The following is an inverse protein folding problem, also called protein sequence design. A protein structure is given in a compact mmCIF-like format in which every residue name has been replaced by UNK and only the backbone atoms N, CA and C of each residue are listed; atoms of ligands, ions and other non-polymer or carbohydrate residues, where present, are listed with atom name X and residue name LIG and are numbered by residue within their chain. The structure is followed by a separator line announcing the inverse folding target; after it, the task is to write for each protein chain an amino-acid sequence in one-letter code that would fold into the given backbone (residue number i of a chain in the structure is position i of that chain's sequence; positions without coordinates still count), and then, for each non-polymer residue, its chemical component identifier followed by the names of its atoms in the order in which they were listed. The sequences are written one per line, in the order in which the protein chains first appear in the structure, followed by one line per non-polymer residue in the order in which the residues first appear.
data_IF_949250490942
#
_entry.id   IF_949250490942
#
_cell.length_a   1.000
_cell.length_b   1.000
_cell.length_c   1.000
_cell.angle_alpha   90.00
_cell.angle_beta   90.00
_cell.angle_gamma   90.00
#
_symmetry.space_group_name_H-M   'P 1'
#
loop_
_entity.id
_entity.type
_entity.pdbx_description
1 polymer ?
#
# COMPACT_ATOMS: atom_id res chain seq x y z
N UNK A 1 -2.82 -3.28 7.78
CA UNK A 1 -1.39 -3.40 7.81
C UNK A 1 -0.80 -3.66 8.93
N UNK A 2 0.24 -3.91 9.05
CA UNK A 2 0.96 -3.36 10.42
C UNK A 2 2.16 -2.41 9.83
N UNK A 3 3.01 -2.08 10.77
CA UNK A 3 4.12 -1.32 9.99
C UNK A 3 5.29 -1.89 9.02
N UNK A 4 5.76 -2.72 10.31
CA UNK A 4 6.63 -3.75 9.37
C UNK A 4 6.33 -4.03 8.27
N UNK A 5 4.92 -4.46 7.97
CA UNK A 5 4.68 -4.61 6.61
C UNK A 5 4.88 -3.78 5.58
N UNK A 6 4.75 -2.48 5.56
CA UNK A 6 4.62 -1.26 5.24
C UNK A 6 6.40 -1.29 5.21
N UNK A 7 6.70 -1.12 5.91
CA UNK A 7 8.22 -1.19 6.27
C UNK A 7 8.74 -1.92 4.70
N UNK A 8 8.27 -2.89 4.97
CA UNK A 8 8.97 -4.34 4.06
C UNK A 8 8.57 -3.77 2.61
N UNK A 9 7.23 -3.19 2.30
CA UNK A 9 6.95 -2.61 1.17
C UNK A 9 8.05 -1.82 0.36
N UNK A 10 8.49 -0.26 1.79
CA UNK A 10 9.25 0.66 1.30
C UNK A 10 10.23 -0.09 0.82
N UNK A 11 10.75 -0.66 1.48
CA UNK A 11 12.05 -1.61 1.46
C UNK A 11 12.23 -2.42 -0.12
N UNK A 12 11.15 -3.14 -0.65
CA UNK A 12 11.18 -3.30 -2.38
C UNK A 12 11.23 -2.28 -3.09
N UNK A 13 10.12 -1.38 -2.81
CA UNK A 13 10.08 -0.28 -3.52
C UNK A 13 11.54 0.34 -3.83
N UNK A 14 11.85 0.69 -2.90
CA UNK A 14 13.57 1.27 -2.99
C UNK A 14 14.57 0.25 -3.25
N UNK A 15 14.68 -0.99 -3.46
CA UNK A 15 15.68 -1.81 -3.81
C UNK A 15 15.30 -2.01 -5.58
N UNK A 16 14.12 -1.67 -5.90
CA UNK A 16 13.53 -1.81 -7.19
C UNK A 16 14.19 -0.44 -8.12
N UNK A 17 14.55 -1.24 -9.51
CA UNK A 17 14.76 -0.02 -10.93
C UNK A 17 13.87 1.32 -10.17
N UNK A 18 14.66 2.60 -10.58
CA UNK A 18 13.82 3.80 -10.37
C UNK A 18 13.14 3.93 -11.87
N UNK A 19 11.83 4.13 -11.95
CA UNK A 19 10.92 4.86 -12.42
C UNK A 19 11.18 5.95 -13.60
N UNK A 20 9.88 5.99 -14.27
CA UNK A 20 9.24 5.41 -14.95
C UNK A 20 9.78 4.07 -15.48
N UNK A 21 8.56 3.42 -15.79
CA UNK A 21 9.13 2.23 -16.30
C UNK A 21 8.09 1.85 -17.47
N UNK A 22 8.32 1.85 -18.65
CA UNK A 22 8.01 1.82 -20.18
C UNK A 22 8.00 0.85 -21.03
N UNK A 23 6.77 0.42 -21.31
CA UNK A 23 6.33 -1.41 -22.14
C UNK A 23 7.23 -0.80 -23.30
N UNK A 24 8.10 -1.35 -23.77
CA UNK A 24 8.77 -1.37 -25.16
C UNK A 24 8.42 -2.33 -26.07
N UNK A 25 7.94 -2.16 -27.09
CA UNK A 25 7.33 -3.44 -28.00
C UNK A 25 8.49 -3.69 -29.32
N UNK A 26 9.43 -3.88 -28.92
CA UNK A 26 10.11 -4.19 -30.11
C UNK A 26 10.42 -5.48 -31.06
N UNK A 27 10.24 -5.79 -31.99
CA UNK A 27 10.39 -7.21 -32.75
C UNK A 27 11.63 -7.55 -33.19
N UNK A 28 12.41 -8.04 -31.84
CA UNK A 28 13.66 -8.20 -30.88
C UNK A 28 14.45 -9.62 -32.19
N UNK A 29 13.79 -10.05 -32.97
CA UNK A 29 14.09 -11.54 -33.22
C UNK A 29 14.75 -12.70 -32.23
N UNK A 30 15.35 -13.62 -31.83
CA UNK A 30 15.70 -14.44 -31.49
C UNK A 30 16.71 -13.92 -30.15
N UNK A 31 17.09 -12.78 -29.98
CA UNK A 31 17.82 -12.44 -28.92
C UNK A 31 17.08 -10.66 -28.29
N UNK A 32 16.63 -10.93 -27.02
CA UNK A 32 18.01 -10.98 -25.77
C UNK A 32 17.67 -11.53 -24.37
N UNK A 33 18.15 -12.01 -23.93
CA UNK A 33 17.66 -12.73 -22.38
C UNK A 33 18.79 -12.39 -21.62
N UNK A 34 17.67 -11.58 -20.63
CA UNK A 34 17.54 -10.78 -19.16
C UNK A 34 17.26 -12.29 -18.38
N UNK A 35 17.88 -13.05 -17.95
CA UNK A 35 18.26 -13.64 -16.52
C UNK A 35 17.32 -13.03 -14.94
N UNK A 36 16.13 -13.12 -15.42
CA UNK A 36 15.53 -12.65 -14.35
C UNK A 36 15.26 -13.70 -13.00
N UNK A 37 14.39 -13.93 -11.71
CA UNK A 37 14.28 -14.53 -11.05
C UNK A 37 13.22 -16.18 -11.81
N UNK A 38 13.92 -17.18 -11.72
CA UNK A 38 13.51 -18.70 -12.84
C UNK A 38 12.66 -19.15 -13.11
N UNK A 39 11.29 -18.39 -12.33
CA UNK A 39 9.67 -18.32 -12.99
C UNK A 39 9.26 -16.99 -11.84
N UNK A 40 7.89 -16.58 -12.04
CA UNK A 40 6.84 -15.73 -11.24
C UNK A 40 5.62 -16.79 -11.78
N UNK A 41 5.35 -17.46 -10.18
CA UNK A 41 4.08 -17.98 -10.87
C UNK A 41 2.79 -17.20 -9.68
N UNK A 42 1.53 -17.68 -9.69
CA UNK A 42 0.81 -17.25 -9.26
C UNK A 42 -0.01 -18.81 -8.94
N UNK A 43 -1.00 -19.33 -7.89
CA UNK A 43 -1.67 -20.42 -8.18
C UNK A 43 -2.35 -21.65 -8.93
N UNK A 44 -2.86 -20.54 -9.82
CA UNK A 44 -3.54 -20.67 -11.31
C UNK A 44 -2.19 -20.69 -12.60
N UNK A 45 -2.02 -19.90 -12.78
CA UNK A 45 -0.73 -20.17 -13.92
C UNK A 45 1.07 -19.51 -13.58
N UNK A 46 1.37 -19.41 -14.40
CA UNK A 46 2.73 -19.34 -14.94
C UNK A 46 2.80 -17.42 -14.91
N UNK A 47 3.31 -16.40 -14.24
CA UNK A 47 3.10 -14.76 -14.62
C UNK A 47 4.91 -14.30 -15.39
N UNK A 48 5.64 -15.05 -15.17
CA UNK A 48 6.99 -14.91 -15.65
C UNK A 48 7.44 -16.57 -15.85
N UNK A 49 7.66 -16.93 -17.13
CA UNK A 49 8.01 -17.79 -17.38
C UNK A 49 9.96 -17.74 -17.08
N UNK A 50 10.91 -19.09 -16.62
CA UNK A 50 12.38 -19.38 -16.65
C UNK A 50 12.26 -18.76 -17.60
N UNK A 51 12.95 -18.49 -19.02
CA UNK A 51 12.91 -17.64 -19.80
C UNK A 51 12.91 -16.17 -19.81
N UNK A 52 12.36 -15.71 -19.23
CA UNK A 52 11.38 -14.23 -18.58
C UNK A 52 10.42 -13.77 -19.42
N UNK A 53 9.83 -14.78 -19.87
CA UNK A 53 9.13 -14.41 -20.68
C UNK A 53 7.81 -14.34 -19.78
N UNK A 54 6.86 -13.08 -20.18
CA UNK A 54 5.21 -12.94 -19.67
C UNK A 54 4.47 -14.36 -20.07
N UNK A 55 4.53 -15.17 -20.98
CA UNK A 55 4.21 -16.17 -21.36
C UNK A 55 4.84 -17.87 -20.87
N UNK A 56 3.84 -18.55 -20.91
CA UNK A 56 4.78 -19.91 -20.42
C UNK A 56 4.22 -20.54 -21.77
N UNK A 57 5.43 -20.97 -22.48
CA UNK A 57 5.38 -22.04 -23.59
C UNK A 57 3.90 -23.61 -23.48
N UNK A 58 4.08 -23.59 -22.15
CA UNK A 58 3.32 -24.86 -21.67
C UNK A 58 1.77 -24.73 -21.07
N UNK A 59 1.30 -23.25 -21.30
CA UNK A 59 0.02 -22.64 -20.55
C UNK A 59 -0.35 -22.09 -21.53
N UNK A 60 -1.95 -21.87 -22.04
CA UNK A 60 -2.56 -21.48 -22.89
C UNK A 60 -2.52 -19.98 -22.34
N UNK A 61 -2.47 -18.80 -22.75
CA UNK A 61 -2.91 -17.80 -22.41
C UNK A 61 -3.53 -16.38 -23.93
N UNK A 62 -4.20 -15.83 -23.09
CA UNK A 62 -4.20 -14.47 -24.60
C UNK A 62 -3.59 -13.18 -23.82
N UNK A 63 -3.60 -12.70 -25.48
CA UNK A 63 -3.01 -11.47 -25.90
C UNK A 63 -3.18 -10.32 -24.60
N UNK A 64 -4.64 -10.03 -24.85
CA UNK A 64 -4.91 -9.35 -23.39
C UNK A 64 -4.48 -9.64 -22.19
N UNK A 65 -4.34 -10.60 -21.84
CA UNK A 65 -3.86 -11.05 -19.92
C UNK A 65 -2.38 -10.59 -20.16
N UNK A 66 -1.16 -10.85 -21.51
CA UNK A 66 -0.13 -10.59 -20.98
C UNK A 66 0.43 -9.43 -20.85
N UNK A 67 -0.99 -8.38 -22.10
CA UNK A 67 -0.63 -7.03 -21.68
C UNK A 67 -1.25 -6.17 -20.76
N UNK A 68 -2.28 -7.36 -20.38
CA UNK A 68 -2.40 -6.72 -18.88
C UNK A 68 -1.60 -6.72 -17.72
N UNK A 69 -1.10 -7.84 -17.61
CA UNK A 69 -0.15 -8.28 -16.60
C UNK A 69 1.82 -7.28 -16.72
N UNK A 70 1.82 -6.61 -18.23
CA UNK A 70 3.17 -6.05 -18.21
C UNK A 70 2.93 -4.65 -17.74
N UNK A 71 0.68 -4.03 -18.17
CA UNK A 71 0.76 -2.80 -17.37
C UNK A 71 0.77 -2.76 -16.13
N UNK A 72 0.44 -3.81 -15.73
CA UNK A 72 0.04 -3.54 -13.99
C UNK A 72 1.32 -3.97 -13.78
N UNK A 73 2.97 -4.28 -13.84
CA UNK A 73 4.01 -4.42 -13.58
C UNK A 73 4.78 -2.89 -14.22
N UNK A 74 4.72 -2.33 -14.64
CA UNK A 74 5.33 -1.40 -15.16
C UNK A 74 4.59 -0.16 -14.22
N UNK A 75 3.46 -0.21 -14.27
CA UNK A 75 2.46 1.12 -13.53
C UNK A 75 2.61 0.78 -11.81
N UNK A 76 3.03 -0.48 -11.54
CA UNK A 76 3.26 -0.86 -10.20
C UNK A 76 4.56 -0.37 -9.41
N UNK A 77 5.25 0.51 -10.73
CA UNK A 77 6.80 1.26 -9.77
C UNK A 77 6.69 2.88 -9.85
N UNK A 78 5.17 3.11 -10.00
CA UNK A 78 4.51 4.29 -9.58
C UNK A 78 3.66 4.22 -8.61
N UNK A 79 2.64 3.26 -9.15
CA UNK A 79 1.58 3.36 -7.60
C UNK A 79 1.62 2.83 -6.83
N UNK A 80 2.28 2.16 -6.68
CA UNK A 80 3.04 1.23 -5.15
C UNK A 80 3.64 2.81 -3.90
N UNK A 81 4.68 3.40 -4.77
CA UNK A 81 5.26 4.52 -3.90
C UNK A 81 3.62 5.43 -3.76
N UNK A 82 2.71 5.95 -4.52
CA UNK A 82 1.85 6.87 -4.66
C UNK A 82 0.77 6.49 -3.17
N UNK A 83 0.58 4.78 -3.59
CA UNK A 83 -0.09 4.39 -2.00
C UNK A 83 0.51 4.54 -0.60
N UNK A 84 2.23 3.82 -0.80
CA UNK A 84 2.57 4.19 0.22
C UNK A 84 2.20 5.50 0.93
N UNK A 85 2.50 6.40 0.17
CA UNK A 85 2.20 8.29 0.65
C UNK A 85 0.67 8.35 1.18
N UNK A 86 0.14 7.56 0.50
CA UNK A 86 -1.49 7.66 0.98
C UNK A 86 -1.13 7.25 1.98
N UNK A 87 -1.19 6.34 2.53
CA UNK A 87 -1.94 5.10 3.71
C UNK A 87 -0.44 6.02 5.07
N UNK A 88 0.60 6.98 4.96
CA UNK A 88 1.17 7.54 5.66
C UNK A 88 0.04 9.01 5.99
N UNK A 89 -0.18 9.27 5.19
CA UNK A 89 -1.34 10.17 5.02
C UNK A 89 -2.50 10.34 5.81
N UNK A 90 -3.17 9.17 5.74
CA UNK A 90 -4.17 8.55 6.16
C UNK A 90 -4.13 8.05 7.94
N UNK A 91 -2.95 7.63 7.72
CA UNK A 91 -2.22 7.15 9.47
C UNK A 91 -2.19 8.76 10.41
N UNK A 92 -1.64 9.45 9.70
CA UNK A 92 -1.54 11.02 9.91
C UNK A 92 -2.62 11.54 10.29
N UNK A 93 -3.55 11.56 9.78
CA UNK A 93 -4.78 12.27 9.61
C UNK A 93 -5.78 11.40 10.76
N UNK A 94 -5.87 10.02 10.84
CA UNK A 94 -5.96 9.36 12.11
C UNK A 94 -5.60 9.74 13.20
N UNK A 95 -4.33 9.66 13.00
CA UNK A 95 -3.68 9.81 14.65
C UNK A 95 -4.25 11.86 15.12
N UNK A 96 -3.88 12.25 14.33
CA UNK A 96 -4.63 14.01 14.89
C UNK A 96 -6.27 14.01 15.01
N UNK A 97 -6.81 12.97 14.30
CA UNK A 97 -8.31 12.91 15.00
C UNK A 97 -8.50 12.13 15.96
N UNK A 98 -8.10 11.36 16.55
CA UNK A 98 -7.67 10.23 17.78
C UNK A 98 -7.28 11.32 18.73
N UNK A 99 -6.49 12.56 18.95
CA UNK A 99 -5.72 13.30 19.77
C UNK A 99 -6.95 14.24 19.88
N UNK A 100 -7.84 14.49 18.74
CA UNK A 100 -8.67 15.84 19.22
C UNK A 100 -9.77 15.09 19.78
N UNK A 101 -10.14 14.13 19.33
CA UNK A 101 -11.55 13.35 20.42
C UNK A 101 -10.64 13.08 21.82
N UNK A 102 -9.72 13.06 21.87
CA UNK A 102 -9.00 12.46 23.38
C UNK A 102 -9.49 13.91 24.34
N UNK A 103 -8.81 14.68 23.04
CA UNK A 103 -9.08 15.76 24.14
C UNK A 103 -10.30 16.68 24.63
N UNK A 104 -11.01 16.45 23.74
CA UNK A 104 -12.68 16.69 23.99
C UNK A 104 -13.38 16.17 24.86
N UNK A 105 -12.94 14.39 25.01
CA UNK A 105 -13.16 13.60 26.10
C UNK A 105 -12.58 13.99 27.52
N UNK A 106 -11.72 14.31 27.20
CA UNK A 106 -11.07 14.61 28.96
C UNK A 106 -11.72 16.43 29.09
N UNK A 107 -11.50 17.44 27.91
CA UNK A 107 -12.54 18.96 28.99
C UNK A 107 -14.10 18.09 28.73
N UNK A 108 -15.03 17.67 28.41
CA UNK A 108 -16.36 16.57 28.85
C UNK A 108 -16.10 16.53 30.15
N UNK A 109 -15.23 15.32 30.57
CA UNK A 109 -14.84 14.62 31.59
C UNK A 109 -15.31 15.96 33.20
N UNK A 110 -14.39 16.87 32.54
CA UNK A 110 -13.60 17.83 33.95
C UNK A 110 -14.91 18.99 33.55
N UNK A 111 -15.62 19.27 32.91
CA UNK A 111 -16.88 19.90 32.77
C UNK A 111 -17.94 19.54 33.76
N UNK A 112 -17.91 18.28 33.26
CA UNK A 112 -18.96 17.07 34.39
C UNK A 112 -18.55 17.53 36.08
N UNK A 113 -17.38 17.26 36.23
CA UNK A 113 -16.66 17.13 37.26
C UNK A 113 -16.78 18.14 38.19
N UNK A 114 -16.19 19.27 37.11
CA UNK A 114 -17.02 20.95 37.92
C UNK A 114 -18.41 20.82 38.41
N UNK A 115 -19.22 20.45 37.58
CA UNK A 115 -20.68 20.62 37.78
C UNK A 115 -20.99 20.32 38.59
N UNK A 116 -20.68 19.09 38.68
CA UNK A 116 -20.84 18.03 40.57
C UNK A 116 -20.85 18.25 41.40
N UNK A 117 -19.44 19.07 41.30
CA UNK A 117 -18.68 19.95 43.08
C UNK A 117 -19.57 20.81 43.11
N UNK A 118 -19.83 22.22 42.08
CA UNK A 118 -20.86 23.07 42.69
C UNK A 118 -22.35 22.68 42.76
N UNK A 119 -23.13 21.69 42.05
CA UNK A 119 -23.87 21.25 42.53
C UNK A 119 -24.44 20.88 44.17
N UNK A 120 -22.92 20.14 44.43
CA UNK A 120 -22.95 19.47 46.28
C UNK A 120 -22.61 20.61 47.17
N UNK A 121 -21.51 21.79 46.95
CA UNK A 121 -21.38 22.97 47.84
C UNK A 121 -22.96 23.64 47.49
N UNK A 122 -24.14 23.60 46.64
CA UNK A 122 -25.33 24.09 46.87
C UNK A 122 -26.29 23.79 47.61
N UNK A 123 -26.12 22.44 48.21
CA UNK A 123 -27.07 21.33 48.89
C UNK A 123 -27.18 21.71 50.17
N UNK A 124 -25.90 22.31 51.20
CA UNK A 124 -25.50 22.45 52.21
C UNK A 124 -26.37 23.99 53.08
N UNK A 125 -26.95 24.72 52.00
CA UNK A 125 -27.79 26.19 52.84
C UNK A 125 -29.52 26.09 52.95
N UNK A 126 -29.33 25.19 53.46
CA UNK A 126 -31.38 24.99 54.43
C UNK A 126 -31.50 24.74 55.43
#
# INVERSE_FOLDING_TARGET
MNKEQLQAIRERVNRATPGPWSIHREDVGDDVVFYVPTMIKSEKRTIVDSDGGLISWSEPCTSEQVEADAEFIAHAREDVPALLNEVERLEEENRRFREALEEISKEDSLYFAVKARQALKGGDSK
#
